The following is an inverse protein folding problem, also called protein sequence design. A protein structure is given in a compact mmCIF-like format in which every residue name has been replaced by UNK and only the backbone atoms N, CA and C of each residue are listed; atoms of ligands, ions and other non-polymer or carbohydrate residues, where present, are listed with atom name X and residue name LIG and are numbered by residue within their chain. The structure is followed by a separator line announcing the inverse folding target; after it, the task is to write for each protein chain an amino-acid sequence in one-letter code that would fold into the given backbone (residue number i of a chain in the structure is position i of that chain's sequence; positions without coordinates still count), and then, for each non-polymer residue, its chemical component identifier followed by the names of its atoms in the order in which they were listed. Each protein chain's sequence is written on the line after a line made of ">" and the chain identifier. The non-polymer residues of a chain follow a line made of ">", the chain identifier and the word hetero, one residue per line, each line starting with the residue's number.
data_IF_251544053772
#
_entry.id   IF_251544053772
#
_cell.length_a   1.000
_cell.length_b   1.000
_cell.length_c   1.000
_cell.angle_alpha   90.00
_cell.angle_beta   90.00
_cell.angle_gamma   90.00
#
_symmetry.space_group_name_H-M   'P 1'
#
loop_
_entity.id
_entity.type
_entity.pdbx_description
1 polymer ?
#
# COMPACT_ATOMS: atom_id res chain seq x y z
N UNK A 1 -40.63 -3.92 14.65
CA UNK A 1 -39.28 -5.15 14.89
C UNK A 1 -38.18 -4.41 13.74
N UNK A 2 -36.88 -4.04 14.42
CA UNK A 2 -35.57 -4.33 13.88
C UNK A 2 -35.61 -3.59 12.43
N UNK A 3 -35.34 -2.73 12.41
CA UNK A 3 -34.61 -1.80 11.06
C UNK A 3 -32.97 -2.35 11.84
N UNK A 4 -32.06 -3.02 10.73
CA UNK A 4 -30.91 -3.02 10.17
C UNK A 4 -30.11 -2.27 9.67
N UNK A 5 -29.27 -1.15 10.57
CA UNK A 5 -28.61 -0.23 9.73
C UNK A 5 -27.66 -1.14 8.76
N UNK A 6 -27.43 -1.14 8.10
CA UNK A 6 -26.03 -1.99 7.29
C UNK A 6 -24.95 -0.38 7.56
N UNK A 7 -24.38 -0.63 8.72
CA UNK A 7 -23.08 0.00 9.28
C UNK A 7 -21.78 -0.58 8.32
N UNK A 8 -21.76 -0.16 7.29
CA UNK A 8 -20.57 -0.60 6.19
C UNK A 8 -19.61 0.90 7.07
N UNK A 9 -18.53 0.03 7.58
CA UNK A 9 -17.27 0.91 7.68
C UNK A 9 -16.49 1.34 6.64
N UNK A 10 -16.61 2.42 6.26
CA UNK A 10 -15.54 3.61 5.61
C UNK A 10 -13.99 2.96 5.84
N UNK A 11 -13.96 1.89 5.45
CA UNK A 11 -12.51 1.74 5.56
C UNK A 11 -11.79 1.27 4.52
N UNK A 12 -12.23 2.27 3.49
CA UNK A 12 -11.42 2.22 2.14
C UNK A 12 -11.01 3.47 1.46
N UNK A 13 -10.04 4.06 2.11
CA UNK A 13 -9.14 5.32 1.55
C UNK A 13 -8.11 4.80 2.56
N UNK A 14 -6.86 4.79 1.91
CA UNK A 14 -5.56 4.52 2.47
C UNK A 14 -5.25 3.02 2.59
N UNK A 15 -4.70 2.57 1.69
CA UNK A 15 -3.39 1.45 1.68
C UNK A 15 -2.96 0.81 0.55
N UNK A 16 -3.36 2.09 -0.51
CA UNK A 16 -2.86 1.50 -2.27
C UNK A 16 -1.54 2.03 -2.60
N UNK A 17 -0.85 3.39 -1.99
CA UNK A 17 0.27 3.70 -2.47
C UNK A 17 1.13 3.49 -2.00
N UNK A 18 2.29 3.23 -3.16
CA UNK A 18 3.59 2.82 -2.91
C UNK A 18 4.22 4.53 -2.82
N UNK A 19 5.56 4.92 -1.92
CA UNK A 19 6.34 6.06 -1.99
C UNK A 19 7.29 6.05 -3.06
N UNK A 20 7.44 6.85 -4.53
CA UNK A 20 9.34 7.10 -4.45
C UNK A 20 9.82 8.03 -4.66
N UNK A 21 10.82 8.04 -3.99
CA UNK A 21 11.75 9.00 -3.80
C UNK A 21 12.30 9.70 -5.26
N UNK A 22 12.26 10.66 -4.84
CA UNK A 22 13.04 12.00 -6.04
C UNK A 22 13.82 12.02 -5.95
N UNK A 23 15.48 11.07 -5.74
CA UNK A 23 16.73 11.67 -5.76
C UNK A 23 17.14 11.96 -7.61
N UNK A 24 17.31 13.16 -7.54
CA UNK A 24 18.12 13.88 -9.04
C UNK A 24 18.45 12.98 -9.82
N UNK A 25 17.51 12.66 -11.12
CA UNK A 25 17.75 12.67 -12.50
C UNK A 25 16.63 12.74 -13.56
N UNK A 26 16.08 13.48 -14.16
CA UNK A 26 15.65 13.72 -14.62
C UNK A 26 14.92 13.76 -16.24
N UNK A 27 14.90 11.92 -15.86
CA UNK A 27 14.41 11.15 -17.15
C UNK A 27 14.50 9.64 -17.67
N UNK A 28 14.50 9.25 -16.15
CA UNK A 28 14.18 7.52 -16.17
C UNK A 28 12.81 7.18 -15.48
N UNK A 29 11.43 7.60 -15.83
CA UNK A 29 10.44 6.74 -15.69
C UNK A 29 9.37 7.05 -16.63
N UNK A 30 9.49 6.90 -18.07
CA UNK A 30 8.79 7.24 -18.98
C UNK A 30 7.18 6.91 -18.41
N UNK A 31 6.82 6.56 -17.81
CA UNK A 31 5.14 6.14 -16.96
C UNK A 31 5.44 5.43 -15.68
N UNK A 32 5.51 6.11 -14.86
CA UNK A 32 5.99 5.51 -12.98
C UNK A 32 4.91 4.23 -12.49
N UNK A 33 3.90 4.04 -13.33
CA UNK A 33 2.67 3.30 -13.34
C UNK A 33 3.60 2.15 -13.36
N UNK A 34 4.12 1.82 -14.46
CA UNK A 34 4.64 0.52 -15.70
C UNK A 34 5.59 -0.41 -14.43
N UNK A 35 6.13 0.27 -13.04
CA UNK A 35 6.43 -1.10 -12.26
C UNK A 35 5.55 -1.25 -11.32
N UNK A 36 4.21 -0.98 -11.36
CA UNK A 36 3.35 -1.86 -10.65
C UNK A 36 2.24 -2.44 -11.27
N UNK A 37 2.18 -3.52 -10.57
CA UNK A 37 1.32 -4.67 -10.76
C UNK A 37 -0.34 -4.91 -9.83
N UNK A 38 -1.11 -5.61 -10.32
CA UNK A 38 -2.12 -5.53 -9.51
C UNK A 38 -1.95 -7.02 -8.73
N UNK A 39 -2.38 -7.15 -7.06
CA UNK A 39 -2.73 -8.00 -6.60
C UNK A 39 -3.69 -8.43 -6.35
N UNK A 40 -4.27 -9.96 -6.93
CA UNK A 40 -5.11 -10.61 -6.48
C UNK A 40 -5.27 -11.60 -5.67
N UNK A 41 -5.80 -11.96 -4.51
CA UNK A 41 -5.67 -13.20 -3.57
C UNK A 41 -6.49 -14.13 -3.04
N UNK A 42 -6.67 -15.63 -3.52
CA UNK A 42 -8.02 -16.27 -3.12
C UNK A 42 -7.59 -16.60 -2.33
N UNK A 43 -8.17 -16.38 -0.63
CA UNK A 43 -8.38 -17.05 0.73
C UNK A 43 -9.41 -18.44 0.68
N UNK A 44 -8.85 -19.45 1.40
CA UNK A 44 -9.75 -20.47 1.43
C UNK A 44 -11.08 -20.19 2.43
N UNK A 45 -11.62 -20.61 2.47
CA UNK A 45 -12.67 -20.30 3.39
C UNK A 45 -13.06 -20.84 4.63
N UNK A 46 -12.14 -21.80 4.92
CA UNK A 46 -11.47 -22.38 6.39
C UNK A 46 -10.42 -21.37 7.13
N UNK A 47 -9.59 -20.19 6.12
CA UNK A 47 -8.74 -19.60 6.95
C UNK A 47 -9.29 -18.72 8.18
N UNK A 48 -8.35 -18.59 8.69
CA UNK A 48 -8.82 -17.96 10.24
C UNK A 48 -9.46 -16.52 9.42
N UNK A 49 -8.89 -15.63 8.71
CA UNK A 49 -9.24 -14.54 8.24
C UNK A 49 -10.09 -14.20 7.32
N UNK A 50 -10.64 -15.43 6.57
CA UNK A 50 -11.70 -15.05 5.45
C UNK A 50 -12.83 -14.66 5.93
N UNK A 51 -13.15 -14.93 7.46
CA UNK A 51 -14.26 -14.59 7.51
C UNK A 51 -14.22 -12.83 7.51
N UNK A 52 -13.64 -12.27 8.21
CA UNK A 52 -13.11 -10.77 8.45
C UNK A 52 -12.55 -9.83 6.94
N UNK A 53 -11.70 -10.59 6.70
CA UNK A 53 -10.86 -9.97 5.36
C UNK A 53 -11.01 -10.52 4.03
N UNK A 54 -12.07 -11.42 3.70
CA UNK A 54 -12.13 -11.79 2.49
C UNK A 54 -11.08 -12.17 1.71
N UNK A 55 -11.54 -12.11 -0.06
CA UNK A 55 -10.67 -12.03 -1.12
C UNK A 55 -10.07 -11.00 -0.99
N UNK A 56 -8.62 -10.91 -0.94
CA UNK A 56 -7.84 -9.71 -1.02
C UNK A 56 -7.34 -9.37 -2.44
N UNK A 57 -7.09 -7.79 -1.98
CA UNK A 57 -7.02 -7.14 -3.74
C UNK A 57 -5.93 -6.34 -3.10
N UNK A 58 -4.93 -5.74 -4.01
CA UNK A 58 -4.17 -4.84 -3.85
C UNK A 58 -3.15 -4.58 -4.74
N UNK A 59 -1.82 -3.97 -4.80
CA UNK A 59 -1.03 -3.38 -5.28
C UNK A 59 0.57 -4.20 -5.12
N UNK A 60 1.46 -4.82 -5.77
CA UNK A 60 2.67 -4.83 -6.30
C UNK A 60 3.44 -4.17 -6.31
N UNK A 61 4.82 -3.71 -6.02
CA UNK A 61 5.97 -3.36 -6.80
C UNK A 61 6.87 -4.44 -7.26
N UNK A 62 7.25 -4.43 -8.64
CA UNK A 62 8.58 -5.49 -8.69
C UNK A 62 9.59 -4.67 -8.95
N UNK A 63 10.36 -5.79 -7.58
CA UNK A 63 11.35 -4.82 -7.40
C UNK A 63 13.08 -5.75 -8.17
N UNK A 64 12.99 -6.74 -9.05
CA UNK A 64 14.12 -7.04 -9.57
C UNK A 64 13.30 -8.35 -11.02
N UNK A 65 14.44 -8.10 -11.83
CA UNK A 65 14.41 -9.03 -13.02
C UNK A 65 14.12 -10.47 -13.11
N UNK A 66 13.95 -11.19 -11.50
CA UNK A 66 12.90 -12.09 -11.29
C UNK A 66 11.96 -12.35 -11.54
N UNK A 67 11.46 -11.32 -11.28
CA UNK A 67 9.42 -11.29 -10.86
C UNK A 67 9.01 -11.28 -9.57
N UNK A 68 9.68 -10.91 -9.05
CA UNK A 68 9.63 -10.99 -7.66
C UNK A 68 8.97 -9.30 -7.30
N UNK A 69 7.84 -9.49 -6.85
CA UNK A 69 6.47 -8.36 -6.24
C UNK A 69 7.02 -8.03 -4.53
N UNK A 70 7.46 -6.92 -4.31
CA UNK A 70 6.95 -6.68 -3.01
C UNK A 70 5.47 -5.46 -2.64
N UNK A 71 4.91 -6.83 -1.79
CA UNK A 71 3.36 -5.95 -1.39
C UNK A 71 3.69 -5.86 0.30
N UNK A 72 2.01 -5.58 0.67
CA UNK A 72 1.66 -5.66 1.79
C UNK A 72 0.94 -7.06 2.31
N UNK A 73 1.56 -7.84 3.26
CA UNK A 73 1.71 -8.98 4.03
C UNK A 73 0.94 -9.26 4.67
N UNK A 74 -0.17 -8.71 4.97
CA UNK A 74 -1.78 -9.01 5.70
C UNK A 74 -2.27 -9.43 3.76
N UNK A 75 -1.96 -8.97 2.68
CA UNK A 75 -2.91 -9.40 1.81
C UNK A 75 -2.70 -11.09 1.08
N UNK A 76 -1.63 -11.40 1.53
CA UNK A 76 -1.02 -12.78 1.47
C UNK A 76 -0.52 -14.16 2.44
N UNK A 77 -1.62 -13.39 3.62
CA UNK A 77 -1.46 -13.94 4.84
C UNK A 77 -2.88 -15.47 4.21
N UNK A 78 -2.33 -16.10 4.47
CA UNK A 78 -3.45 -17.68 4.13
C UNK A 78 -3.75 -17.66 2.95
N UNK A 79 -2.90 -17.64 2.25
CA UNK A 79 -3.18 -17.27 0.26
C UNK A 79 -3.13 -18.99 -0.05
N UNK A 80 -4.50 -18.97 -0.94
CA UNK A 80 -4.59 -20.80 -1.55
C UNK A 80 -4.08 -19.97 -2.99
N UNK A 81 -4.42 -18.94 -3.42
CA UNK A 81 -3.98 -18.95 -5.01
C UNK A 81 -3.75 -17.48 -4.69
N UNK A 82 -2.58 -16.66 -5.59
CA UNK A 82 -2.21 -15.86 -5.88
C UNK A 82 -2.08 -15.38 -7.10
N UNK A 83 -3.00 -14.41 -7.74
CA UNK A 83 -2.59 -13.71 -8.99
C UNK A 83 -1.97 -12.09 -9.33
N UNK A 84 -1.08 -12.03 -10.20
CA UNK A 84 -0.84 -10.65 -10.79
C UNK A 84 -1.27 -9.98 -11.74
N UNK A 85 -2.03 -9.07 -11.82
CA UNK A 85 -2.58 -8.00 -12.67
C UNK A 85 -1.36 -7.61 -13.33
N UNK A 86 -0.50 -8.03 -14.39
CA UNK A 86 0.84 -7.13 -15.01
C UNK A 86 0.32 -5.63 -15.74
N UNK A 87 0.89 -5.59 -16.06
CA UNK A 87 0.99 -3.82 -16.67
C UNK A 87 0.46 -3.81 -18.24
N UNK A 88 0.11 -4.71 -18.78
CA UNK A 88 -0.54 -5.51 -20.14
C UNK A 88 -1.85 -5.65 -20.19
N UNK A 89 -2.23 -5.93 -18.54
CA UNK A 89 -3.62 -6.53 -18.24
C UNK A 89 -3.75 -8.03 -18.25
N UNK A 90 -2.22 -8.48 -18.79
CA UNK A 90 -2.71 -10.30 -18.23
C UNK A 90 -2.28 -10.92 -16.99
N UNK A 91 -3.55 -11.58 -16.79
CA UNK A 91 -2.87 -11.87 -15.36
C UNK A 91 -2.01 -13.63 -15.34
N UNK A 92 -1.08 -13.37 -14.41
CA UNK A 92 0.19 -13.87 -14.32
C UNK A 92 0.36 -14.82 -12.75
N UNK A 93 0.26 -16.35 -12.99
CA UNK A 93 0.12 -16.81 -11.88
C UNK A 93 1.43 -16.10 -10.72
N UNK A 94 0.96 -16.80 -9.41
CA UNK A 94 2.18 -15.96 -8.46
C UNK A 94 2.52 -16.63 -7.22
N UNK A 95 3.17 -16.99 -6.71
CA UNK A 95 3.42 -17.87 -4.96
C UNK A 95 4.21 -17.15 -4.58
N UNK A 96 3.62 -17.12 -2.98
CA UNK A 96 4.38 -16.48 -2.08
C UNK A 96 5.52 -16.79 -1.50
N UNK A 97 6.36 -16.30 -1.39
CA UNK A 97 8.11 -16.68 -1.51
C UNK A 97 8.58 -15.90 0.45
N UNK A 98 7.74 -14.91 0.56
CA UNK A 98 8.20 -14.44 2.16
C UNK A 98 7.08 -13.49 2.97
N UNK A 99 6.74 -13.37 4.23
CA UNK A 99 6.27 -12.36 4.41
C UNK A 99 6.98 -12.72 6.01
N UNK A 100 7.37 -10.99 5.89
CA UNK A 100 8.18 -10.61 7.53
C UNK A 100 7.04 -9.45 7.75
N UNK A 101 6.90 -10.22 9.27
CA UNK A 101 6.02 -10.24 10.46
C UNK A 101 6.24 -8.37 11.05
N UNK A 102 7.60 -8.38 10.88
CA UNK A 102 8.22 -7.38 11.81
C UNK A 102 8.07 -5.81 11.01
N UNK A 103 8.05 -5.87 9.96
CA UNK A 103 7.82 -4.61 8.85
C UNK A 103 6.56 -4.89 8.36
N UNK A 104 5.78 -5.90 8.40
CA UNK A 104 4.38 -6.03 7.73
C UNK A 104 4.45 -6.11 6.04
N UNK A 105 5.69 -6.32 5.20
CA UNK A 105 5.86 -6.61 4.07
C UNK A 105 5.89 -8.15 3.93
N UNK A 106 5.25 -8.45 2.24
CA UNK A 106 5.67 -9.51 1.64
C UNK A 106 6.08 -9.70 0.28
N UNK A 107 6.55 -10.51 -0.19
CA UNK A 107 6.90 -10.44 -1.27
C UNK A 107 6.27 -12.04 -2.23
N UNK A 108 6.24 -11.84 -3.52
CA UNK A 108 5.36 -13.19 -4.03
C UNK A 108 6.74 -13.14 -5.32
N UNK A 109 6.46 -13.92 -5.80
CA UNK A 109 7.50 -14.58 -7.50
C UNK A 109 5.78 -14.69 -8.15
N UNK A 110 6.16 -13.72 -9.65
CA UNK A 110 5.63 -14.61 -10.51
C UNK A 110 6.07 -15.53 -11.15
N UNK A 111 4.69 -16.52 -11.57
CA UNK A 111 5.52 -18.13 -12.44
C UNK A 111 6.17 -17.81 -14.16
N UNK A 112 5.47 -16.54 -14.31
CA UNK A 112 6.22 -16.79 -15.56
C UNK A 112 6.15 -14.51 -15.76
N UNK A 113 7.60 -14.39 -16.94
CA UNK A 113 7.84 -13.14 -16.81
C UNK A 113 6.39 -11.90 -16.85
N UNK A 114 7.35 -10.89 -16.32
CA UNK A 114 5.83 -9.81 -16.37
C UNK A 114 6.74 -8.85 -17.12
N UNK A 115 5.88 -8.12 -17.68
CA UNK A 115 6.19 -6.54 -18.52
C UNK A 115 6.26 -5.49 -17.73
N UNK A 116 6.11 -5.55 -16.49
CA UNK A 116 6.18 -4.51 -15.63
C UNK A 116 8.10 -4.29 -15.51
N UNK A 117 8.34 -3.40 -15.24
CA UNK A 117 9.87 -2.89 -15.12
C UNK A 117 10.30 -3.03 -13.54
N UNK A 118 10.85 -3.83 -13.63
CA UNK A 118 11.73 -3.44 -12.13
C UNK A 118 12.13 -2.25 -11.48
N UNK A 119 11.43 -1.81 -10.37
CA UNK A 119 12.60 -0.59 -9.83
C UNK A 119 13.43 -0.94 -8.58
N UNK A 120 14.42 -0.13 -8.50
CA UNK A 120 15.25 -0.27 -7.26
C UNK A 120 15.02 0.38 -6.37
N UNK A 121 15.23 -0.05 -5.22
CA UNK A 121 14.80 0.45 -3.93
C UNK A 121 16.13 1.40 -3.49
N UNK A 122 14.78 2.75 -3.03
CA UNK A 122 15.52 3.97 -2.87
C UNK A 122 16.21 3.98 -1.52
N UNK A 123 17.32 4.66 -1.33
CA UNK A 123 17.48 4.67 -0.10
C UNK A 123 16.78 5.94 1.00
N UNK A 124 15.66 5.68 1.85
CA UNK A 124 14.60 6.26 2.49
C UNK A 124 15.05 7.30 3.92
N UNK A 125 16.39 6.73 4.05
CA UNK A 125 17.10 7.79 4.94
C UNK A 125 17.71 8.94 4.76
N UNK A 126 17.53 9.29 3.43
CA UNK A 126 18.05 10.10 2.81
C UNK A 126 16.78 11.42 2.62
N UNK A 127 16.21 10.98 2.72
CA UNK A 127 14.65 11.76 2.75
C UNK A 127 14.43 12.76 3.71
N UNK A 128 14.26 14.06 3.37
CA UNK A 128 14.19 15.23 4.34
C UNK A 128 12.40 15.74 4.38
N UNK A 129 12.43 16.55 5.45
CA UNK A 129 11.08 17.25 5.33
C UNK A 129 10.99 18.55 3.98
N UNK A 130 10.26 18.31 3.28
CA UNK A 130 9.84 19.00 2.46
C UNK A 130 10.27 18.26 0.72
N UNK A 131 11.01 17.03 1.07
CA UNK A 131 11.37 16.49 0.15
C UNK A 131 9.76 16.02 -0.90
N UNK A 132 9.74 16.45 -2.17
CA UNK A 132 8.61 15.67 -3.11
C UNK A 132 8.72 14.64 -3.34
N UNK A 133 7.64 13.52 -3.71
CA UNK A 133 7.67 12.24 -3.90
C UNK A 133 6.31 12.09 -4.44
N UNK A 134 6.08 10.73 -5.25
CA UNK A 134 5.00 10.67 -5.53
C UNK A 134 4.78 9.26 -5.43
N UNK A 135 3.24 9.27 -5.11
CA UNK A 135 2.12 8.06 -4.75
C UNK A 135 1.69 7.08 -6.16
N UNK A 136 1.80 5.94 -6.33
CA UNK A 136 1.83 5.24 -7.31
C UNK A 136 0.92 4.30 -7.04
N UNK A 137 -0.46 3.61 -7.38
CA UNK A 137 -1.07 2.90 -7.45
C UNK A 137 -1.64 2.54 -9.16
N UNK A 138 -2.15 1.18 -9.12
CA UNK A 138 -2.82 0.47 -10.40
C UNK A 138 -4.05 0.15 -9.96
N UNK A 139 -5.00 1.22 -10.36
CA UNK A 139 -6.34 1.16 -10.39
C UNK A 139 -6.28 1.68 -12.11
N UNK A 140 -7.19 1.31 -12.73
CA UNK A 140 -7.94 1.76 -14.34
C UNK A 140 -7.71 2.94 -14.24
N UNK A 141 -8.16 4.05 -13.45
CA UNK A 141 -7.30 5.82 -13.60
C UNK A 141 -6.64 6.20 -12.85
N UNK A 142 -5.63 5.33 -12.24
CA UNK A 142 -4.72 6.40 -11.34
C UNK A 142 -3.84 7.19 -11.57
N UNK A 143 -3.66 8.47 -11.89
CA UNK A 143 -2.74 9.44 -11.47
C UNK A 143 -2.02 9.53 -10.55
N UNK A 144 -0.38 9.05 -10.90
CA UNK A 144 0.67 9.42 -9.83
C UNK A 144 0.20 10.83 -9.13
N UNK A 145 0.02 10.64 -7.59
CA UNK A 145 -0.24 12.02 -6.91
C UNK A 145 1.32 12.47 -6.53
N UNK A 146 1.19 13.66 -6.29
CA UNK A 146 2.79 14.25 -5.92
C UNK A 146 2.08 14.65 -4.57
N UNK A 147 3.53 14.11 -3.31
CA UNK A 147 2.75 14.73 -2.08
C UNK A 147 4.27 15.22 -1.55
N UNK A 148 4.20 15.63 -0.51
CA UNK A 148 5.47 16.04 0.15
C UNK A 148 5.72 15.54 1.68
N UNK A 149 6.93 15.44 2.20
CA UNK A 149 7.41 14.81 3.64
C UNK A 149 7.08 16.34 4.21
N UNK A 150 6.01 16.16 5.02
CA UNK A 150 5.38 17.16 5.81
C UNK A 150 6.29 16.65 7.36
N UNK A 151 6.46 15.38 7.63
CA UNK A 151 7.55 15.06 8.73
C UNK A 151 7.94 14.18 8.89
N UNK A 152 9.04 13.58 9.99
CA UNK A 152 9.72 12.09 9.83
C UNK A 152 10.08 11.81 11.47
N UNK A 153 8.87 11.06 11.72
CA UNK A 153 9.38 10.14 13.19
C UNK A 153 9.66 8.91 13.00
N UNK A 154 10.47 8.31 13.87
CA UNK A 154 10.24 6.68 14.12
C UNK A 154 8.68 6.17 13.94
N UNK A 155 8.52 5.59 13.03
CA UNK A 155 7.36 4.67 12.81
C UNK A 155 7.29 3.30 13.97
N UNK A 156 7.02 3.52 14.84
CA UNK A 156 6.49 2.32 15.77
C UNK A 156 5.31 1.52 15.58
N UNK A 157 5.67 -0.04 14.29
CA UNK A 157 4.75 -0.27 14.03
C UNK A 157 4.19 -1.71 15.21
N UNK A 158 3.19 -2.32 15.37
CA UNK A 158 2.63 -3.39 14.51
C UNK A 158 0.66 -2.60 14.67
N UNK A 159 0.30 -1.42 15.62
CA UNK A 159 -1.20 -0.95 15.34
C UNK A 159 -1.33 0.23 16.29
N UNK A 160 -0.48 1.30 15.49
CA UNK A 160 0.00 2.62 16.09
C UNK A 160 -1.65 3.37 16.77
N UNK A 161 -2.17 2.88 17.76
CA UNK A 161 -3.16 3.69 18.81
C UNK A 161 -1.99 3.79 20.51
N UNK A 162 -1.35 4.54 19.80
CA UNK A 162 -0.89 5.39 20.63
C UNK A 162 -0.34 6.65 20.04
N UNK A 163 -1.84 7.38 20.10
CA UNK A 163 -1.82 8.90 20.44
C UNK A 163 -1.31 9.34 21.84
N UNK A 164 0.07 9.58 21.84
CA UNK A 164 0.60 10.42 22.33
C UNK A 164 0.43 11.69 21.76
N UNK A 165 -1.15 12.25 22.44
CA UNK A 165 -1.17 13.83 22.02
C UNK A 165 -0.65 14.49 22.79
N UNK A 166 0.30 15.32 22.22
CA UNK A 166 0.17 17.05 22.43
C UNK A 166 0.38 17.28 21.11
N UNK A 167 -0.71 17.71 19.80
CA UNK A 167 -0.96 19.24 19.44
C UNK A 167 -2.15 19.57 18.46
N UNK A 168 -3.32 18.68 19.27
CA UNK A 168 -4.08 18.87 18.61
C UNK A 168 -5.24 19.04 19.76
N UNK A 169 -4.82 20.16 20.38
CA UNK A 169 -5.85 20.74 21.28
C UNK A 169 -5.93 22.53 20.94
N UNK A 170 -5.62 22.63 20.62
CA UNK A 170 -5.30 24.78 20.10
C UNK A 170 -7.16 24.65 19.26
N UNK A 171 -7.60 23.77 18.67
CA UNK A 171 -8.47 24.32 18.03
C UNK A 171 -9.95 23.71 18.19
N UNK A 172 -10.15 22.95 19.43
CA UNK A 172 -11.20 22.57 20.39
C UNK A 172 -11.62 23.72 21.57
N UNK A 173 -10.56 24.71 21.48
CA UNK A 173 -11.23 26.06 22.88
C UNK A 173 -11.64 27.07 22.21
N UNK A 174 -11.95 27.24 21.03
CA UNK A 174 -12.83 28.74 20.08
C UNK A 174 -14.52 28.30 19.58
N UNK A 175 -14.82 27.24 20.04
CA UNK A 175 -16.02 26.76 20.07
C UNK A 175 -17.38 26.50 20.79
N UNK A 176 -16.24 26.70 22.27
CA UNK A 176 -16.74 26.85 23.77
C UNK A 176 -16.90 28.19 24.56
N UNK A 177 -16.75 29.30 23.87
CA UNK A 177 -17.46 30.72 24.27
C UNK A 177 -18.55 30.63 23.03
N UNK A 178 -19.24 30.93 23.63
CA UNK A 178 -20.48 31.22 23.32
C UNK A 178 -20.59 32.48 22.97
N UNK A 179 -21.59 33.31 22.31
CA UNK A 179 -21.59 34.99 22.19
C UNK A 179 -21.69 35.30 23.25
N UNK A 180 -21.30 36.68 23.36
CA UNK A 180 -21.19 37.65 24.63
C UNK A 180 -22.86 38.44 24.22
#
# INVERSE_FOLDING_TARGET
>A
MKNLNYFVPVFQVALSAFVLPLLGSSSLLANPVNVIVGLEVKIPVTARTAASLGNRRGNGIVIDDEGRALTIGYLILEASKVSLADVDGKTVPATVIGYDRDTGFGIVQALTTLQAEPVALGDSSKLQVGSQLRVVSRETDSVPQEVIVMDRENFAGYWSIYWKMPFLLHQLFQHLRGPG
#
